data_IF_921072779255
#
_entry.id   IF_921072779255
#
_cell.length_a   1.000
_cell.length_b   1.000
_cell.length_c   1.000
_cell.angle_alpha   90.00
_cell.angle_beta   90.00
_cell.angle_gamma   90.00
#
_symmetry.space_group_name_H-M   'P 1'
#
loop_
_entity.id
_entity.type
_entity.pdbx_description
1 polymer ?
#
# COMPACT_ATOMS: atom_id res chain seq x y z
N UNK A 1 -37.03 24.44 -17.80
CA UNK A 1 -38.13 25.78 -17.42
C UNK A 1 -39.72 25.56 -18.22
N UNK A 2 -40.37 26.17 -17.72
CA UNK A 2 -41.61 26.22 -17.62
C UNK A 2 -41.72 27.34 -18.77
N UNK A 3 -42.09 27.05 -19.91
CA UNK A 3 -42.09 28.86 -21.09
C UNK A 3 -43.46 29.20 -20.22
N UNK A 4 -42.99 30.99 -20.62
CA UNK A 4 -44.01 31.61 -21.15
C UNK A 4 -45.05 32.40 -21.89
N UNK A 5 -45.94 31.81 -22.00
CA UNK A 5 -47.02 32.09 -23.02
C UNK A 5 -47.59 33.18 -23.74
N UNK A 6 -47.64 33.61 -24.23
CA UNK A 6 -48.24 34.78 -25.04
C UNK A 6 -49.42 34.64 -25.93
N UNK A 7 -50.95 35.23 -25.39
CA UNK A 7 -52.04 35.18 -26.59
C UNK A 7 -52.35 36.16 -26.71
N UNK A 8 -52.58 36.13 -28.36
CA UNK A 8 -52.48 38.04 -28.64
C UNK A 8 -51.68 39.17 -27.94
N UNK A 9 -50.59 38.61 -28.00
CA UNK A 9 -49.27 39.68 -27.13
C UNK A 9 -49.73 39.91 -25.84
N UNK A 10 -50.56 39.17 -24.96
CA UNK A 10 -50.70 39.25 -23.73
C UNK A 10 -49.98 38.06 -22.94
N UNK A 11 -49.66 38.36 -21.71
CA UNK A 11 -49.18 37.05 -21.16
C UNK A 11 -50.39 36.38 -20.38
N UNK A 12 -49.71 34.99 -20.51
CA UNK A 12 -50.76 34.23 -20.19
C UNK A 12 -50.68 33.11 -18.77
N UNK A 13 -50.89 32.94 -17.91
CA UNK A 13 -50.68 32.52 -17.06
C UNK A 13 -51.42 31.16 -16.42
N UNK A 14 -50.93 30.47 -16.66
CA UNK A 14 -50.74 28.86 -16.90
C UNK A 14 -50.76 28.26 -18.04
N UNK A 15 -51.02 27.31 -18.23
CA UNK A 15 -51.36 26.30 -19.66
C UNK A 15 -52.47 25.83 -20.36
N UNK A 16 -52.78 26.79 -21.52
CA UNK A 16 -54.11 27.18 -21.77
C UNK A 16 -54.99 25.73 -22.26
N UNK A 17 -56.12 25.83 -21.40
CA UNK A 17 -57.09 24.36 -22.03
C UNK A 17 -56.90 23.75 -23.12
N UNK A 18 -56.39 22.92 -23.16
CA UNK A 18 -56.84 21.88 -24.74
C UNK A 18 -55.17 22.63 -25.95
N UNK A 19 -54.61 23.52 -25.06
CA UNK A 19 -53.41 23.50 -26.15
C UNK A 19 -52.44 22.23 -26.57
N UNK A 20 -51.92 22.09 -27.36
CA UNK A 20 -50.94 21.30 -27.65
C UNK A 20 -49.22 21.76 -28.17
N UNK A 21 -48.08 21.02 -27.40
CA UNK A 21 -46.57 21.49 -28.20
C UNK A 21 -46.08 20.54 -28.93
N UNK A 22 -45.28 21.14 -29.57
CA UNK A 22 -44.50 20.33 -30.85
C UNK A 22 -43.35 21.23 -31.19
N UNK A 23 -42.23 20.55 -31.14
CA UNK A 23 -40.45 21.18 -31.59
C UNK A 23 -41.25 21.51 -33.09
N UNK A 24 -41.26 23.12 -33.63
CA UNK A 24 -41.67 23.61 -34.58
C UNK A 24 -40.67 23.53 -35.82
N UNK A 25 -40.56 23.01 -36.93
CA UNK A 25 -39.50 22.73 -38.35
C UNK A 25 -37.53 22.43 -37.63
N UNK A 26 -37.51 22.74 -38.65
CA UNK A 26 -35.97 22.05 -38.06
C UNK A 26 -34.76 23.13 -37.75
N UNK A 27 -34.57 23.02 -36.86
CA UNK A 27 -33.58 23.49 -36.26
C UNK A 27 -31.99 22.83 -35.06
N UNK A 28 -30.90 23.57 -35.11
CA UNK A 28 -30.18 23.34 -33.91
C UNK A 28 -29.23 24.77 -33.45
N UNK A 29 -28.37 24.67 -33.46
CA UNK A 29 -27.04 25.72 -33.40
C UNK A 29 -26.91 26.71 -34.11
N UNK A 30 -27.65 26.30 -35.13
CA UNK A 30 -28.07 27.15 -36.54
C UNK A 30 -29.11 26.97 -37.25
N UNK A 31 -29.63 27.69 -37.64
CA UNK A 31 -30.72 27.43 -38.58
C UNK A 31 -31.05 26.26 -39.41
N UNK A 32 -31.93 25.39 -39.09
CA UNK A 32 -31.63 24.05 -40.24
C UNK A 32 -31.34 22.74 -39.74
N UNK A 33 -30.65 22.12 -38.62
CA UNK A 33 -30.07 21.28 -38.27
C UNK A 33 -31.41 20.57 -37.61
N UNK A 34 -30.95 19.11 -37.10
CA UNK A 34 -32.61 18.33 -36.14
C UNK A 34 -32.28 18.81 -34.76
N UNK A 35 -33.02 18.50 -34.34
CA UNK A 35 -33.29 19.20 -32.62
C UNK A 35 -32.61 17.52 -31.83
N UNK A 36 -31.60 17.97 -31.15
CA UNK A 36 -30.65 16.95 -30.53
C UNK A 36 -32.12 15.95 -29.86
N UNK A 37 -31.28 14.77 -29.66
CA UNK A 37 -32.06 13.37 -29.46
C UNK A 37 -32.44 13.34 -27.68
N UNK A 38 -31.70 14.24 -27.05
CA UNK A 38 -31.30 14.53 -25.72
C UNK A 38 -32.42 15.45 -25.29
N UNK A 39 -33.10 16.17 -26.23
CA UNK A 39 -34.08 17.23 -25.71
C UNK A 39 -35.82 16.43 -26.37
N UNK A 40 -36.58 16.37 -25.17
CA UNK A 40 -37.79 16.13 -25.54
C UNK A 40 -39.15 17.54 -25.07
N UNK A 41 -39.94 17.53 -25.69
CA UNK A 41 -41.20 18.24 -25.72
C UNK A 41 -42.12 17.17 -24.86
N UNK A 42 -42.86 17.33 -23.81
CA UNK A 42 -44.10 16.59 -23.43
C UNK A 42 -45.52 17.64 -24.06
N UNK A 43 -45.99 16.96 -25.21
CA UNK A 43 -46.97 17.44 -25.80
C UNK A 43 -48.43 18.53 -24.97
N UNK A 44 -48.40 18.06 -23.96
CA UNK A 44 -49.62 18.71 -23.37
C UNK A 44 -49.29 19.53 -22.12
N UNK A 45 -48.24 19.84 -21.81
CA UNK A 45 -47.51 20.96 -20.99
C UNK A 45 -46.88 21.53 -21.58
N UNK A 46 -45.78 21.78 -22.59
CA UNK A 46 -45.08 22.70 -23.21
C UNK A 46 -43.71 21.96 -22.37
N UNK A 47 -43.60 21.07 -21.32
CA UNK A 47 -42.62 20.54 -20.56
C UNK A 47 -41.53 20.45 -20.93
N UNK A 48 -40.26 21.09 -21.74
CA UNK A 48 -38.98 20.69 -22.08
C UNK A 48 -38.20 20.28 -21.31
N UNK A 49 -37.23 19.04 -21.34
CA UNK A 49 -36.98 17.89 -21.01
C UNK A 49 -35.56 17.41 -21.48
N UNK A 50 -34.17 17.94 -20.94
CA UNK A 50 -32.97 17.77 -21.35
C UNK A 50 -31.95 16.52 -20.98
N UNK A 51 -30.98 16.06 -21.86
CA UNK A 51 -29.94 15.52 -21.09
C UNK A 51 -28.93 14.95 -21.79
N UNK A 52 -27.93 15.97 -22.25
CA UNK A 52 -26.96 16.10 -23.10
C UNK A 52 -25.65 15.04 -22.13
N UNK A 53 -24.83 14.35 -23.31
CA UNK A 53 -24.18 13.46 -23.07
C UNK A 53 -23.13 14.37 -22.81
N UNK A 54 -21.56 13.36 -22.57
CA UNK A 54 -20.50 13.80 -22.57
C UNK A 54 -19.90 14.42 -24.29
N UNK A 55 -19.80 14.60 -24.68
CA UNK A 55 -20.08 14.89 -26.24
C UNK A 55 -20.57 16.33 -26.50
N UNK A 56 -21.45 16.80 -26.02
CA UNK A 56 -22.38 17.65 -26.19
C UNK A 56 -21.92 18.80 -26.14
N UNK A 57 -21.95 20.15 -26.75
CA UNK A 57 -21.14 21.36 -26.97
C UNK A 57 -21.81 22.07 -26.17
N UNK A 58 -20.70 22.99 -25.56
CA UNK A 58 -21.04 23.89 -24.44
C UNK A 58 -20.91 25.28 -25.10
N UNK A 59 -20.16 25.64 -26.16
CA UNK A 59 -20.38 26.36 -26.83
C UNK A 59 -21.33 27.72 -27.17
N UNK A 60 -22.28 27.22 -28.01
CA UNK A 60 -23.38 27.80 -27.93
C UNK A 60 -25.03 27.35 -27.50
N UNK A 61 -25.75 28.14 -26.92
CA UNK A 61 -26.64 27.54 -26.40
C UNK A 61 -27.76 26.95 -27.97
N UNK A 62 -28.50 25.98 -27.58
CA UNK A 62 -29.18 25.07 -28.70
C UNK A 62 -30.49 26.34 -28.66
N UNK A 63 -31.02 26.44 -29.77
CA UNK A 63 -32.37 27.03 -30.21
C UNK A 63 -33.49 26.02 -30.56
N UNK A 64 -34.19 25.74 -29.91
CA UNK A 64 -35.44 24.79 -29.97
C UNK A 64 -36.73 25.91 -30.29
N UNK A 65 -37.06 25.58 -31.64
CA UNK A 65 -38.37 26.13 -31.89
C UNK A 65 -39.47 25.06 -31.40
N UNK A 66 -40.46 25.94 -30.59
CA UNK A 66 -41.28 25.57 -30.22
C UNK A 66 -43.00 26.17 -31.08
N UNK A 67 -43.64 25.18 -30.99
CA UNK A 67 -44.75 25.65 -31.59
C UNK A 67 -46.28 25.07 -30.72
N UNK A 68 -46.65 26.39 -30.29
CA UNK A 68 -48.16 26.33 -29.39
C UNK A 68 -49.28 26.23 -30.15
N UNK A 69 -50.16 24.89 -30.64
CA UNK A 69 -51.32 24.77 -31.22
C UNK A 69 -52.33 25.19 -30.37
N UNK A 70 -53.17 26.46 -30.12
CA UNK A 70 -54.45 26.88 -29.36
C UNK A 70 -55.47 25.75 -30.07
N UNK A 71 -56.75 25.73 -29.20
CA UNK A 71 -57.98 25.09 -29.42
C UNK A 71 -58.62 25.71 -30.35
N UNK A 72 -58.63 27.27 -30.43
CA UNK A 72 -59.38 28.01 -31.16
C UNK A 72 -58.30 27.77 -33.12
N UNK A 73 -57.32 26.98 -32.98
CA UNK A 73 -56.64 26.73 -34.01
C UNK A 73 -55.60 27.55 -34.30
N UNK A 74 -55.05 28.78 -33.60
CA UNK A 74 -54.60 29.99 -34.03
C UNK A 74 -52.96 29.20 -32.76
N UNK A 75 -51.66 29.50 -33.14
CA UNK A 75 -50.88 29.49 -33.56
C UNK A 75 -49.54 29.79 -32.68
N UNK A 76 -48.88 30.08 -32.06
CA UNK A 76 -47.71 30.59 -31.15
C UNK A 76 -46.33 30.14 -31.47
N UNK A 77 -45.17 30.96 -32.18
CA UNK A 77 -43.74 30.08 -32.40
C UNK A 77 -43.12 30.78 -31.09
N UNK A 78 -42.32 30.10 -30.26
CA UNK A 78 -41.51 30.39 -29.14
C UNK A 78 -40.08 29.94 -29.04
N UNK A 79 -39.05 30.74 -29.24
CA UNK A 79 -37.67 29.45 -28.97
C UNK A 79 -37.18 29.48 -27.82
N UNK A 80 -36.80 27.98 -27.63
CA UNK A 80 -36.57 27.96 -26.00
C UNK A 80 -35.23 28.05 -26.18
N UNK A 81 -34.06 28.38 -25.80
CA UNK A 81 -32.67 28.32 -25.61
C UNK A 81 -31.73 27.62 -24.29
N UNK A 82 -31.26 26.31 -24.54
CA UNK A 82 -30.87 25.50 -24.23
C UNK A 82 -29.35 25.46 -23.72
N UNK A 83 -28.55 26.26 -22.81
CA UNK A 83 -27.48 25.96 -22.43
C UNK A 83 -27.20 24.78 -22.20
N UNK A 84 -26.02 24.18 -23.02
CA UNK A 84 -24.98 23.01 -22.07
C UNK A 84 -23.83 23.54 -21.87
N UNK A 85 -23.68 23.17 -20.68
CA UNK A 85 -22.26 23.75 -19.75
C UNK A 85 -21.38 22.57 -19.56
N UNK A 86 -20.16 22.65 -19.88
CA UNK A 86 -19.27 21.62 -19.62
C UNK A 86 -19.13 21.24 -18.00
N UNK A 87 -19.08 19.97 -18.15
CA UNK A 87 -19.02 19.36 -16.43
C UNK A 87 -17.56 20.05 -16.06
N UNK A 88 -16.90 20.46 -15.16
CA UNK A 88 -15.95 20.66 -14.79
C UNK A 88 -15.00 19.18 -14.65
N UNK A 89 -13.98 19.69 -15.21
CA UNK A 89 -12.75 18.58 -14.78
C UNK A 89 -12.83 18.27 -13.40
N UNK A 90 -12.40 17.25 -13.16
CA UNK A 90 -11.88 16.74 -12.34
C UNK A 90 -10.66 16.39 -11.29
N UNK A 91 -10.10 16.80 -10.39
CA UNK A 91 -9.02 17.67 -10.05
C UNK A 91 -8.17 15.86 -9.29
N UNK A 92 -7.18 14.78 -10.01
CA UNK A 92 -7.01 13.87 -9.20
C UNK A 92 -5.38 13.81 -8.94
N UNK A 93 -4.77 14.84 -8.98
CA UNK A 93 -3.31 15.36 -9.08
C UNK A 93 -3.14 14.72 -7.23
N UNK A 94 -4.18 15.23 -6.26
CA UNK A 94 -3.82 14.43 -4.81
C UNK A 94 -3.86 13.00 -4.56
N UNK A 95 -5.12 12.38 -4.99
CA UNK A 95 -4.79 11.06 -5.71
C UNK A 95 -3.74 10.66 -6.05
N UNK A 96 -3.54 10.95 -7.22
CA UNK A 96 -2.14 10.07 -8.08
C UNK A 96 -1.15 10.31 -7.17
N UNK A 97 -0.48 11.18 -6.74
CA UNK A 97 0.42 11.59 -5.13
C UNK A 97 0.60 10.93 -3.98
N UNK A 98 -0.64 10.68 -3.68
CA UNK A 98 -1.05 9.72 -2.63
C UNK A 98 -0.48 7.68 -2.57
N UNK A 99 -0.89 7.78 -3.97
CA UNK A 99 -0.43 6.51 -4.49
C UNK A 99 0.44 6.28 -5.21
N UNK A 100 1.74 7.33 -5.26
CA UNK A 100 2.87 7.15 -5.36
C UNK A 100 3.86 7.08 -4.55
N UNK A 101 3.46 7.02 -3.05
CA UNK A 101 3.69 6.70 -1.26
C UNK A 101 3.93 5.22 -1.22
N UNK A 102 3.05 4.19 -1.94
CA UNK A 102 2.69 2.85 -2.29
C UNK A 102 4.85 2.44 -1.70
N UNK A 103 5.44 2.73 -2.61
CA UNK A 103 6.51 2.22 -2.47
C UNK A 103 7.08 1.94 -0.90
N UNK A 104 7.21 3.50 -0.59
CA UNK A 104 7.47 4.06 0.86
C UNK A 104 7.13 3.55 1.99
N UNK A 105 5.55 3.76 2.02
CA UNK A 105 4.45 2.77 3.02
C UNK A 105 5.11 1.18 3.23
N UNK A 106 4.97 0.54 1.76
CA UNK A 106 5.14 -0.68 2.24
C UNK A 106 6.18 -1.26 2.02
N UNK A 107 7.76 -0.36 2.23
CA UNK A 107 8.74 -0.39 2.43
C UNK A 107 9.39 0.24 4.30
N UNK A 108 8.17 0.71 5.12
CA UNK A 108 8.52 0.68 6.09
C UNK A 108 8.13 -0.06 7.29
N UNK A 109 8.52 0.16 8.41
CA UNK A 109 7.92 -1.30 9.24
C UNK A 109 7.00 -1.04 9.63
N UNK A 110 6.15 0.47 9.73
CA UNK A 110 4.92 0.15 9.76
C UNK A 110 3.97 -0.56 9.35
N UNK A 111 4.44 -0.90 7.62
CA UNK A 111 3.80 -1.53 6.97
C UNK A 111 3.87 -3.46 7.39
N UNK A 112 5.22 -3.36 7.69
CA UNK A 112 5.90 -4.56 7.53
C UNK A 112 6.16 -5.21 8.84
N UNK A 113 5.58 -4.53 10.09
CA UNK A 113 5.48 -5.09 11.13
C UNK A 113 3.68 -4.95 11.64
N UNK A 114 3.18 -4.38 10.58
CA UNK A 114 1.49 -4.15 10.86
C UNK A 114 0.88 -5.92 11.01
N UNK A 115 -0.35 -5.46 11.77
CA UNK A 115 -1.51 -6.83 11.95
C UNK A 115 -1.92 -7.11 10.13
N UNK A 116 -1.62 -8.50 9.49
CA UNK A 116 -2.65 -8.73 8.42
C UNK A 116 -3.83 -7.69 8.21
N UNK A 117 -4.90 -7.40 8.86
CA UNK A 117 -6.14 -6.90 8.81
C UNK A 117 -5.35 -5.12 8.63
N UNK A 118 -5.02 -4.81 9.07
CA UNK A 118 -4.64 -3.84 8.40
C UNK A 118 -3.79 -3.39 7.04
N UNK A 119 -2.61 -4.22 7.06
CA UNK A 119 -2.23 -4.36 5.61
C UNK A 119 -2.71 -4.74 4.41
N UNK A 120 -4.11 -5.62 4.66
CA UNK A 120 -5.09 -5.85 3.90
C UNK A 120 -6.04 -4.52 3.63
N UNK A 121 -6.27 -3.84 4.85
CA UNK A 121 -6.74 -2.43 4.74
C UNK A 121 -6.01 -1.47 3.70
N UNK A 122 -5.26 -1.21 4.22
CA UNK A 122 -4.10 -0.63 3.20
C UNK A 122 -4.43 -1.13 1.61
N UNK A 123 -4.03 -2.48 1.44
CA UNK A 123 -4.10 -2.63 0.30
C UNK A 123 -5.32 -2.80 -0.83
N UNK A 124 -6.78 -2.56 0.08
CA UNK A 124 -7.84 -2.58 -0.33
C UNK A 124 -7.97 -1.26 -0.60
N UNK A 125 -7.41 -0.34 0.44
CA UNK A 125 -7.73 1.02 -0.47
C UNK A 125 -7.29 1.64 -1.44
N UNK A 126 -5.64 1.26 -1.50
CA UNK A 126 -5.23 1.43 -2.58
C UNK A 126 -6.07 1.10 -4.17
N UNK A 127 -6.21 -0.21 -3.76
CA UNK A 127 -7.13 -0.50 -5.21
C UNK A 127 -8.06 0.44 -5.89
N UNK A 128 -9.10 0.69 -4.37
CA UNK A 128 -10.20 1.60 -4.54
C UNK A 128 -9.89 2.56 -5.57
N UNK A 129 -7.95 3.67 -4.60
CA UNK A 129 -7.43 4.79 -4.79
C UNK A 129 -7.53 4.39 -6.82
N UNK A 130 -7.01 3.47 -7.15
CA UNK A 130 -6.43 3.17 -8.61
C UNK A 130 -7.58 3.35 -9.38
N UNK A 131 -8.81 2.53 -8.98
CA UNK A 131 -10.37 2.21 -9.55
C UNK A 131 -10.42 3.72 -10.33
N UNK A 132 -10.57 4.56 -8.45
CA UNK A 132 -10.86 6.11 -8.89
C UNK A 132 -9.92 6.85 -9.95
N UNK A 133 -9.21 6.88 -9.77
CA UNK A 133 -7.69 7.17 -10.56
C UNK A 133 -7.79 7.16 -12.43
N UNK A 134 -8.65 6.42 -12.54
CA UNK A 134 -8.79 5.40 -14.01
C UNK A 134 -10.17 5.79 -14.34
N UNK A 135 -11.48 6.12 -13.37
CA UNK A 135 -12.43 6.35 -13.84
C UNK A 135 -12.32 8.00 -14.20
N UNK A 136 -12.55 7.68 -15.69
CA UNK A 136 -13.26 8.98 -16.24
C UNK A 136 -14.21 9.80 -15.57
N UNK A 137 -15.44 9.28 -15.32
CA UNK A 137 -16.71 9.68 -14.60
C UNK A 137 -16.44 10.13 -13.21
N UNK A 138 -15.47 10.17 -12.43
CA UNK A 138 -15.22 10.37 -11.30
C UNK A 138 -15.64 11.75 -10.34
N UNK A 139 -16.37 12.23 -9.81
CA UNK A 139 -16.72 12.93 -9.23
C UNK A 139 -15.50 13.54 -8.40
N UNK A 140 -15.22 14.60 -7.92
CA UNK A 140 -14.24 15.23 -6.94
C UNK A 140 -14.64 14.64 -5.62
N UNK A 141 -15.90 14.40 -4.88
CA UNK A 141 -16.12 14.08 -3.77
C UNK A 141 -15.69 12.34 -3.83
N UNK A 142 -15.70 11.57 -4.97
CA UNK A 142 -15.08 10.20 -4.68
C UNK A 142 -13.80 9.96 -4.81
N UNK A 143 -13.05 11.26 -5.54
CA UNK A 143 -11.44 11.36 -5.52
C UNK A 143 -11.11 11.59 -4.10
N UNK A 144 -11.75 13.02 -3.76
CA UNK A 144 -11.31 13.15 -2.17
C UNK A 144 -11.43 12.04 -1.40
N UNK A 145 -12.34 11.43 -1.38
CA UNK A 145 -13.04 10.21 -0.56
C UNK A 145 -12.38 9.48 -0.36
N UNK A 146 -11.48 8.77 -1.97
CA UNK A 146 -10.57 7.89 -1.87
C UNK A 146 -9.19 7.85 -1.89
N UNK A 147 -8.60 9.41 -1.88
CA UNK A 147 -7.72 9.88 -0.92
C UNK A 147 -7.23 10.34 0.51
N UNK A 148 -8.62 10.21 1.51
CA UNK A 148 -8.73 10.32 2.45
C UNK A 148 -8.54 8.74 3.33
N UNK A 149 -9.28 7.74 2.28
CA UNK A 149 -9.54 6.59 2.75
C UNK A 149 -7.85 5.27 2.90
N UNK A 150 -6.78 6.26 1.42
CA UNK A 150 -6.10 5.61 1.60
C UNK A 150 -5.26 6.62 2.33
N UNK A 151 -5.33 7.21 2.63
CA UNK A 151 -4.18 8.16 4.13
C UNK A 151 -4.73 7.64 5.23
N UNK A 152 -5.40 7.29 5.50
CA UNK A 152 -6.07 7.15 6.41
C UNK A 152 -5.84 5.42 7.06
N UNK A 153 -5.72 4.51 5.99
CA UNK A 153 -5.35 2.98 6.01
C UNK A 153 -4.14 3.18 5.72
N UNK A 154 -2.82 3.96 5.38
CA UNK A 154 -1.56 4.33 5.81
C UNK A 154 -1.68 4.41 7.20
N UNK A 155 -1.80 5.57 7.36
CA UNK A 155 -1.87 6.14 9.10
C UNK A 155 -2.53 4.82 10.25
N UNK A 156 -3.29 3.92 10.04
CA UNK A 156 -3.64 3.02 10.35
C UNK A 156 -2.82 1.65 10.58
N UNK A 157 -1.35 2.02 9.81
CA UNK A 157 -0.53 1.11 9.93
C UNK A 157 0.20 1.08 11.29
N UNK A 158 -0.40 -0.29 11.77
CA UNK A 158 0.38 0.19 13.88
C UNK A 158 1.63 -0.96 14.08
N UNK A 159 2.77 -1.13 12.70
CA UNK A 159 4.36 -1.76 13.02
C UNK A 159 4.93 -1.20 13.62
N UNK A 160 5.72 -1.40 14.68
CA UNK A 160 6.90 -0.91 15.19
C UNK A 160 8.17 -0.82 14.58
N UNK A 161 8.75 -0.76 14.83
CA UNK A 161 10.23 -0.60 14.19
C UNK A 161 10.69 -1.88 14.39
N UNK A 162 11.80 -2.78 13.78
CA UNK A 162 12.56 -3.94 13.83
C UNK A 162 13.51 -3.78 14.61
N UNK A 163 13.68 -4.29 15.58
CA UNK A 163 14.92 -4.47 16.59
C UNK A 163 15.61 -5.57 16.71
N UNK A 164 16.83 -5.21 16.18
CA UNK A 164 18.15 -6.18 16.14
C UNK A 164 18.98 -6.43 17.52
N UNK A 165 18.49 -5.62 18.42
CA UNK A 165 20.10 -5.66 19.53
C UNK A 165 19.69 -6.97 20.30
N UNK A 166 18.71 -7.86 20.56
CA UNK A 166 18.59 -9.39 20.91
C UNK A 166 19.65 -10.16 19.84
N UNK A 167 19.06 -9.92 18.60
CA UNK A 167 19.82 -10.77 18.10
C UNK A 167 21.09 -10.47 17.79
N UNK A 168 21.54 -9.31 17.56
CA UNK A 168 23.34 -8.76 17.65
C UNK A 168 24.20 -9.52 18.94
N UNK A 169 23.24 -9.47 20.30
CA UNK A 169 23.78 -10.49 21.63
C UNK A 169 24.06 -11.19 21.09
N UNK A 170 22.82 -12.26 20.78
CA UNK A 170 22.99 -13.42 20.73
C UNK A 170 23.66 -13.91 19.70
N UNK A 171 24.10 -13.27 18.71
CA UNK A 171 25.31 -13.39 17.68
C UNK A 171 26.59 -13.37 18.11
N UNK A 172 26.75 -12.47 19.21
CA UNK A 172 28.62 -12.08 19.82
C UNK A 172 28.30 -13.31 20.98
N UNK A 173 27.32 -13.80 21.24
CA UNK A 173 27.66 -14.82 22.31
C UNK A 173 27.90 -16.08 21.45
N UNK A 174 27.46 -16.56 20.87
CA UNK A 174 27.87 -17.82 19.57
C UNK A 174 28.98 -17.59 19.08
N UNK A 175 29.66 -16.29 18.86
CA UNK A 175 30.86 -16.44 18.65
C UNK A 175 31.30 -16.57 20.06
N UNK A 176 31.66 -16.38 20.91
CA UNK A 176 32.34 -16.40 21.79
C UNK A 176 32.83 -18.00 22.28
N UNK A 177 30.76 -18.50 22.15
CA UNK A 177 30.75 -19.99 22.80
C UNK A 177 31.69 -21.06 21.36
N UNK A 178 32.03 -20.86 19.81
CA UNK A 178 32.95 -20.75 19.58
C UNK A 178 34.31 -21.09 19.86
N UNK A 179 34.74 -20.05 20.45
CA UNK A 179 36.04 -20.03 21.25
C UNK A 179 36.39 -20.95 22.67
N UNK A 180 35.23 -21.40 22.78
CA UNK A 180 35.11 -22.40 23.81
C UNK A 180 35.50 -24.44 24.06
N UNK A 181 35.73 -24.88 24.57
CA UNK A 181 35.79 -26.31 24.57
C UNK A 181 34.23 -26.78 24.90
N UNK A 182 33.41 -26.32 25.37
CA UNK A 182 32.17 -26.31 25.32
C UNK A 182 31.50 -26.76 23.52
N UNK A 183 32.08 -25.75 22.32
CA UNK A 183 32.36 -25.68 20.90
C UNK A 183 33.24 -26.53 20.66
N UNK A 184 34.28 -26.65 20.93
CA UNK A 184 35.34 -27.29 19.98
C UNK A 184 35.61 -28.97 20.10
N UNK A 185 34.78 -29.50 21.52
CA UNK A 185 34.83 -30.56 22.11
C UNK A 185 33.37 -30.92 21.52
N UNK A 186 32.43 -30.23 20.81
CA UNK A 186 30.96 -30.65 20.77
C UNK A 186 31.25 -31.70 19.68
N UNK A 187 30.09 -32.40 19.55
CA UNK A 187 29.73 -33.35 18.15
C UNK A 187 29.83 -32.30 16.95
N UNK A 188 30.01 -33.01 15.83
CA UNK A 188 29.89 -32.38 14.36
C UNK A 188 28.58 -31.22 14.48
N UNK A 189 27.43 -32.90 14.31
CA UNK A 189 26.09 -32.35 14.60
C UNK A 189 25.72 -30.98 15.29
N UNK A 190 26.62 -30.44 16.56
CA UNK A 190 25.99 -29.70 17.67
C UNK A 190 26.85 -28.59 16.73
N UNK A 191 28.40 -28.78 16.55
CA UNK A 191 29.02 -27.90 16.03
C UNK A 191 28.29 -27.06 14.73
N UNK A 192 27.70 -27.82 13.58
CA UNK A 192 27.10 -27.66 12.32
C UNK A 192 25.62 -26.79 12.64
N UNK A 193 24.83 -27.16 13.57
CA UNK A 193 23.97 -26.54 14.22
C UNK A 193 23.87 -25.02 14.21
N UNK A 194 25.60 -24.57 15.68
CA UNK A 194 25.85 -23.63 15.88
C UNK A 194 26.18 -22.95 14.67
N UNK A 195 27.07 -22.82 13.69
CA UNK A 195 27.37 -22.27 12.57
C UNK A 195 26.41 -21.89 11.29
N UNK A 196 25.23 -22.94 11.33
CA UNK A 196 24.11 -22.95 10.57
C UNK A 196 23.30 -21.69 10.71
N UNK A 197 22.72 -21.78 12.22
CA UNK A 197 21.95 -20.82 13.11
C UNK A 197 23.16 -19.39 12.97
N UNK A 198 23.96 -19.76 12.89
CA UNK A 198 24.67 -18.12 13.34
C UNK A 198 24.96 -17.39 12.21
N UNK A 199 24.69 -18.28 10.64
CA UNK A 199 24.99 -17.76 9.21
C UNK A 199 23.84 -17.13 9.30
N UNK A 200 22.40 -17.82 9.32
CA UNK A 200 21.17 -17.43 9.30
C UNK A 200 20.85 -16.11 10.15
N UNK A 201 20.89 -16.02 11.57
CA UNK A 201 21.09 -14.67 12.62
C UNK A 201 22.11 -13.98 11.57
N UNK A 202 23.20 -13.50 10.94
CA UNK A 202 23.86 -12.73 10.28
C UNK A 202 22.91 -12.06 9.24
N UNK A 203 22.18 -13.30 8.50
CA UNK A 203 21.84 -13.03 6.83
C UNK A 203 20.60 -12.53 7.46
N UNK A 204 19.39 -11.95 8.23
CA UNK A 204 18.58 -12.13 9.26
C UNK A 204 19.08 -10.37 9.59
N UNK A 205 20.03 -10.32 10.17
CA UNK A 205 20.89 -8.97 10.82
C UNK A 205 21.19 -7.92 9.39
N UNK A 206 21.46 -8.50 8.42
CA UNK A 206 21.80 -7.65 7.05
C UNK A 206 21.03 -7.37 6.40
N UNK A 207 19.31 -8.09 6.68
CA UNK A 207 18.47 -7.77 5.59
C UNK A 207 17.67 -6.55 5.96
N UNK A 208 17.60 -5.36 5.53
CA UNK A 208 17.07 -4.26 5.67
C UNK A 208 15.28 -4.17 5.55
N UNK A 209 15.08 -5.28 4.56
CA UNK A 209 13.60 -5.62 5.03
C UNK A 209 13.24 -7.00 6.22
N UNK A 210 13.78 -7.34 6.63
CA UNK A 210 13.93 -7.99 7.65
C UNK A 210 12.30 -7.94 8.78
N UNK A 211 11.03 -8.61 8.98
CA UNK A 211 10.59 -7.86 10.22
C UNK A 211 11.03 -8.97 11.28
N UNK A 212 9.86 -8.19 12.62
CA UNK A 212 10.19 -8.50 14.20
C UNK A 212 10.30 -9.93 14.12
N UNK A 213 9.26 -10.33 13.68
CA UNK A 213 9.02 -12.10 13.83
C UNK A 213 10.39 -12.93 12.91
N UNK A 214 11.04 -12.75 11.57
CA UNK A 214 12.28 -13.34 11.51
C UNK A 214 13.34 -13.01 12.14
N UNK A 215 13.54 -11.56 13.09
CA UNK A 215 14.59 -11.32 14.00
C UNK A 215 14.02 -12.40 15.23
N UNK A 216 13.25 -12.29 15.75
CA UNK A 216 12.82 -13.28 16.80
C UNK A 216 13.36 -14.80 16.31
N UNK A 217 12.79 -15.22 15.54
CA UNK A 217 13.03 -16.39 15.13
C UNK A 217 14.53 -16.93 14.64
N UNK A 218 15.27 -16.12 13.82
CA UNK A 218 17.00 -16.18 14.14
C UNK A 218 17.17 -16.19 15.34
N UNK A 219 16.94 -15.01 15.98
CA UNK A 219 17.57 -15.32 17.60
C UNK A 219 17.22 -16.32 18.38
N UNK A 220 15.81 -17.43 18.60
CA UNK A 220 15.51 -18.09 18.87
C UNK A 220 16.33 -19.56 18.74
N UNK A 221 16.52 -19.89 17.23
CA UNK A 221 16.72 -20.85 16.52
C UNK A 221 18.81 -20.26 17.22
N UNK A 222 19.37 -19.23 17.27
CA UNK A 222 20.67 -19.48 17.68
C UNK A 222 20.74 -19.92 19.48
N UNK A 223 20.20 -19.39 19.81
CA UNK A 223 20.08 -19.47 21.23
C UNK A 223 19.67 -20.98 21.49
N UNK A 224 18.67 -21.59 20.83
CA UNK A 224 18.68 -23.08 20.89
C UNK A 224 19.91 -24.08 20.68
N UNK A 225 20.46 -23.39 19.35
CA UNK A 225 21.55 -24.03 18.75
C UNK A 225 23.00 -24.32 19.91
N UNK A 226 22.66 -22.94 20.70
CA UNK A 226 23.85 -23.04 21.49
C UNK A 226 23.73 -23.91 22.54
N UNK A 227 22.23 -24.16 23.17
CA UNK A 227 22.15 -24.80 24.16
C UNK A 227 22.37 -26.30 24.21
N UNK A 228 22.55 -26.73 22.67
CA UNK A 228 22.82 -28.00 22.20
C UNK A 228 23.99 -28.35 22.33
N UNK A 229 25.37 -27.23 22.60
CA UNK A 229 26.27 -27.97 22.57
C UNK A 229 27.11 -28.83 23.76
N UNK A 230 27.31 -30.18 23.35
CA UNK A 230 28.31 -30.93 24.06
C UNK A 230 29.18 -31.53 24.82
N UNK A 231 29.85 -30.41 24.12
CA UNK A 231 31.33 -30.32 24.13
C UNK A 231 31.44 -30.21 26.12
N UNK A 232 32.67 -31.20 26.10
CA UNK A 232 33.61 -30.57 27.72
C UNK A 232 34.56 -30.27 27.89
N UNK A 233 34.96 -29.68 28.97
CA UNK A 233 36.18 -28.91 29.41
C UNK A 233 37.33 -30.28 29.07
N UNK A 234 38.16 -29.83 28.18
CA UNK A 234 39.37 -30.23 28.01
C UNK A 234 39.81 -30.84 29.46
N UNK A 235 39.82 -31.77 29.83
CA UNK A 235 40.71 -32.66 31.75
C UNK A 235 42.48 -32.32 31.00
N UNK A 236 42.91 -31.69 31.73
CA UNK A 236 44.46 -31.42 31.86
C UNK A 236 45.43 -31.55 32.78
N UNK A 237 44.98 -32.38 33.78
CA UNK A 237 44.79 -33.27 35.02
C UNK A 237 46.43 -34.29 35.04
N UNK A 238 46.01 -35.00 34.38
CA UNK A 238 47.14 -35.90 33.53
C UNK A 238 48.41 -35.56 32.96
N UNK A 239 48.26 -34.20 32.05
CA UNK A 239 49.28 -33.12 31.51
C UNK A 239 50.50 -32.85 33.05
N UNK A 240 49.41 -32.10 33.61
CA UNK A 240 49.65 -31.70 35.17
C UNK A 240 50.57 -32.31 36.10
N UNK A 241 49.72 -33.70 36.12
CA UNK A 241 51.10 -34.87 36.76
C UNK A 241 51.79 -35.32 36.32
N UNK A 242 52.05 -35.78 34.97
CA UNK A 242 53.19 -35.59 34.09
C UNK A 242 54.28 -34.27 34.12
N UNK A 243 54.05 -32.88 33.89
CA UNK A 243 54.80 -32.55 33.96
C UNK A 243 55.87 -32.22 35.32
N UNK A 244 54.80 -32.57 36.50
CA UNK A 244 55.30 -32.55 37.97
C UNK A 244 56.14 -33.80 38.30
N UNK A 245 56.09 -34.87 37.82
CA UNK A 245 56.82 -35.72 37.92
C UNK A 245 58.28 -35.52 37.49
N UNK A 246 58.32 -35.24 35.94
CA UNK A 246 59.49 -34.70 35.36
C UNK A 246 60.33 -33.96 35.91
N UNK A 247 59.50 -32.78 36.63
CA UNK A 247 60.46 -31.53 37.32
C UNK A 247 60.93 -32.40 38.75
N UNK A 248 60.23 -33.29 39.32
CA UNK A 248 60.54 -33.79 40.38
C UNK A 248 61.95 -34.52 40.32
N UNK A 249 61.58 -35.49 39.18
CA UNK A 249 62.96 -36.53 38.37
C UNK A 249 64.30 -35.54 38.21
N UNK A 250 63.89 -34.23 37.81
CA UNK A 250 65.53 -33.51 37.46
C UNK A 250 65.60 -32.49 38.97
N UNK A 251 64.69 -32.41 39.60
CA UNK A 251 65.17 -32.09 41.57
C UNK A 251 66.19 -33.44 41.92
N UNK A 252 65.68 -33.96 41.72
CA UNK A 252 66.44 -34.75 42.38
C UNK A 252 68.06 -35.16 42.23
N UNK A 253 68.62 -35.93 43.49
CA UNK A 253 70.36 -35.73 43.49
C UNK A 253 70.57 -36.85 42.30
N UNK A 254 70.14 -37.65 42.43
CA UNK A 254 70.21 -38.54 40.91
C UNK A 254 70.48 -38.20 39.75
N UNK A 255 69.68 -37.19 39.37
CA UNK A 255 69.77 -36.77 38.62
C UNK A 255 70.63 -35.79 38.10
N UNK A 256 70.78 -34.63 39.56
CA UNK A 256 71.87 -33.56 39.51
C UNK A 256 73.09 -34.04 39.65
N UNK A 257 73.74 -35.56 40.11
CA UNK A 257 74.79 -36.28 40.06
C UNK A 257 75.43 -37.24 38.87
N UNK A 258 73.88 -37.21 38.15
CA UNK A 258 74.21 -38.09 36.57
C UNK A 258 75.11 -37.43 36.04
N UNK A 259 75.91 -38.12 34.70
CA UNK A 259 76.75 -38.05 33.36
C UNK A 259 75.45 -37.13 32.53
N UNK A 260 76.25 -36.09 31.65
CA UNK A 260 75.44 -35.01 30.63
C UNK A 260 74.80 -36.36 30.03
N UNK A 261 74.94 -37.62 29.07
CA UNK A 261 74.46 -38.37 28.71
C UNK A 261 73.12 -39.15 29.36
N UNK A 262 73.00 -39.42 30.55
CA UNK A 262 71.90 -39.62 31.40
C UNK A 262 71.04 -38.32 31.33
N UNK A 263 71.54 -37.57 31.65
CA UNK A 263 70.45 -36.35 32.22
C UNK A 263 70.02 -36.04 30.77
N UNK A 264 70.33 -36.34 29.53
CA UNK A 264 70.08 -35.62 28.56
C UNK A 264 68.43 -37.20 27.68
N UNK A 265 68.70 -38.24 28.50
CA UNK A 265 67.79 -39.43 27.97
C UNK A 265 66.02 -38.96 28.96
N UNK A 266 66.06 -38.10 29.81
CA UNK A 266 64.94 -37.78 30.59
C UNK A 266 64.20 -36.18 30.02
#
# INVERSE_FOLDING_TARGET
>A
MSPTFQKDGQPFVGIPTGASFAFGGVQTRAAGDAVPSWVSIDSTTGTITTAPGANDVADDPYTVPVTVTYSDGTIDNVDAKIAVTEKAATDKAGLAAEIAKESEVKGADGFKNASQEKKQAYKDALAKADEVLKDSDATQAEVDAAKDRLANAADALNGEATHFDGLINAITDANTAKGTDAYKNASDDAKKALDEALAEAEAVRDNPKATQAEVDAAKEKLENAQKVLDGKETDKSGLQSSISDANGARGADSYKNATDGAKQAL
#
